data_IF_640921026817
#
_entry.id   IF_640921026817
#
_cell.length_a   1.000
_cell.length_b   1.000
_cell.length_c   1.000
_cell.angle_alpha   90.00
_cell.angle_beta   90.00
_cell.angle_gamma   90.00
#
_symmetry.space_group_name_H-M   'P 1'
#
loop_
_entity.id
_entity.type
_entity.pdbx_description
1 polymer ?
#
# COMPACT_ATOMS: atom_id res chain seq x y z
N UNK A 1 -58.90 -60.83 10.86
CA UNK A 1 -57.50 -61.49 10.85
C UNK A 1 -56.87 -60.49 9.74
N UNK A 2 -56.69 -58.92 10.69
CA UNK A 2 -55.91 -57.97 9.69
C UNK A 2 -54.92 -57.67 10.54
N UNK A 3 -53.32 -57.91 9.95
CA UNK A 3 -52.37 -57.32 10.62
C UNK A 3 -51.72 -55.90 9.61
N UNK A 4 -52.19 -55.01 10.70
CA UNK A 4 -51.27 -53.74 10.44
C UNK A 4 -49.72 -53.56 11.12
N UNK A 5 -49.47 -53.02 9.97
CA UNK A 5 -48.13 -53.25 9.57
C UNK A 5 -48.00 -51.72 10.16
N UNK A 6 -46.78 -51.44 11.09
CA UNK A 6 -46.88 -50.15 11.29
C UNK A 6 -45.28 -49.50 11.07
N UNK A 7 -45.05 -48.73 9.85
CA UNK A 7 -44.37 -48.35 9.38
C UNK A 7 -43.46 -47.25 10.08
N UNK A 8 -42.27 -47.52 10.77
CA UNK A 8 -41.58 -46.19 11.40
C UNK A 8 -40.66 -45.79 10.46
N UNK A 9 -41.18 -44.59 10.40
CA UNK A 9 -40.32 -44.06 8.97
C UNK A 9 -39.03 -43.02 10.40
N UNK A 10 -37.72 -43.42 10.38
CA UNK A 10 -36.73 -42.97 10.94
C UNK A 10 -36.12 -41.73 10.18
N UNK A 11 -36.36 -40.16 10.62
CA UNK A 11 -36.27 -38.99 10.28
C UNK A 11 -34.67 -38.67 10.32
N UNK A 12 -33.30 -39.25 9.77
CA UNK A 12 -32.40 -38.91 9.92
C UNK A 12 -31.67 -37.71 9.70
N UNK A 13 -31.52 -36.50 10.56
CA UNK A 13 -31.40 -35.27 10.72
C UNK A 13 -29.92 -35.57 10.07
N UNK A 14 -29.40 -34.71 9.16
CA UNK A 14 -28.10 -34.55 8.98
C UNK A 14 -27.95 -33.31 9.42
N UNK A 15 -27.27 -33.02 10.65
CA UNK A 15 -26.57 -31.78 10.94
C UNK A 15 -25.38 -31.75 10.13
N UNK A 16 -25.69 -30.92 9.11
CA UNK A 16 -24.90 -30.08 8.36
C UNK A 16 -23.80 -29.37 9.26
N UNK A 17 -22.77 -29.51 9.78
CA UNK A 17 -21.40 -28.68 10.63
C UNK A 17 -20.74 -27.89 9.36
N UNK A 18 -21.64 -26.63 9.01
CA UNK A 18 -20.75 -25.86 8.47
C UNK A 18 -19.58 -25.45 9.25
N UNK A 19 -18.61 -25.94 8.90
CA UNK A 19 -17.43 -25.62 9.27
C UNK A 19 -16.92 -24.33 8.79
N UNK A 20 -17.22 -22.74 9.38
CA UNK A 20 -16.53 -21.73 8.81
C UNK A 20 -15.09 -22.10 9.00
N UNK A 21 -14.52 -21.77 7.71
CA UNK A 21 -13.12 -22.05 7.68
C UNK A 21 -12.97 -20.48 8.21
N UNK A 22 -11.88 -20.02 8.86
CA UNK A 22 -12.03 -19.22 9.38
C UNK A 22 -9.99 -18.71 9.08
N UNK A 23 -10.41 -17.96 7.78
CA UNK A 23 -8.86 -18.07 7.22
C UNK A 23 -7.78 -17.51 8.15
N UNK A 24 -6.81 -18.26 8.23
CA UNK A 24 -5.86 -17.86 9.47
C UNK A 24 -5.44 -16.23 9.17
N UNK A 25 -5.91 -15.67 9.82
CA UNK A 25 -4.94 -14.18 10.09
C UNK A 25 -3.84 -14.30 10.10
N UNK A 26 -3.13 -14.22 9.66
CA UNK A 26 -1.32 -13.87 9.54
C UNK A 26 -1.37 -12.60 10.07
N UNK A 27 -0.15 -12.33 11.04
CA UNK A 27 0.28 -11.04 11.72
C UNK A 27 -0.07 -9.98 10.23
N UNK A 28 -1.19 -9.20 11.15
CA UNK A 28 -1.50 -8.43 10.42
C UNK A 28 -0.54 -6.55 10.68
N UNK A 29 0.50 -6.80 9.06
CA UNK A 29 0.69 -5.22 9.36
C UNK A 29 -0.24 -4.04 10.13
N UNK A 30 1.01 -3.69 10.80
CA UNK A 30 -0.17 -2.62 12.03
C UNK A 30 0.45 -1.08 11.13
N UNK A 31 -0.50 -0.39 10.99
CA UNK A 31 0.11 1.32 10.18
C UNK A 31 -0.48 2.12 11.63
N UNK A 32 0.73 2.82 12.56
CA UNK A 32 -0.13 3.20 13.24
C UNK A 32 -0.27 4.97 13.05
N UNK A 33 -1.36 6.02 13.90
CA UNK A 33 -1.10 7.24 13.40
C UNK A 33 0.23 7.61 13.85
N UNK A 34 1.38 7.59 13.87
CA UNK A 34 2.51 7.81 14.11
C UNK A 34 2.91 8.03 12.68
N UNK A 35 2.51 7.18 11.93
CA UNK A 35 3.04 6.38 10.36
C UNK A 35 2.11 7.56 9.83
N UNK A 36 1.12 8.34 10.26
CA UNK A 36 0.37 9.50 9.49
C UNK A 36 0.71 10.80 9.35
N UNK A 37 2.06 10.78 10.72
CA UNK A 37 1.86 12.38 11.63
C UNK A 37 2.94 12.88 10.28
N UNK A 38 2.57 14.33 10.09
CA UNK A 38 3.17 15.53 9.37
C UNK A 38 3.29 14.73 7.76
N UNK A 39 1.85 14.66 7.34
CA UNK A 39 1.45 14.57 6.01
C UNK A 39 1.10 15.78 5.72
N UNK A 40 1.38 16.12 4.87
CA UNK A 40 0.50 17.44 3.73
C UNK A 40 -0.90 17.26 3.89
N UNK A 41 -1.69 18.66 4.09
CA UNK A 41 -3.07 18.69 3.73
C UNK A 41 -3.20 18.51 2.33
N UNK A 42 -2.91 18.88 1.66
CA UNK A 42 -2.53 18.76 0.14
C UNK A 42 -1.86 17.65 -0.43
N UNK A 43 -2.18 16.57 -0.20
CA UNK A 43 -1.86 15.51 -1.31
C UNK A 43 -2.32 14.91 -2.21
N UNK A 44 -1.73 14.87 -3.48
CA UNK A 44 -2.48 13.85 -4.39
C UNK A 44 -1.43 13.13 -5.00
N UNK A 45 -1.40 12.12 -5.07
CA UNK A 45 -0.39 10.85 -5.26
C UNK A 45 -1.13 9.26 -6.05
N UNK A 46 -0.96 9.37 -7.25
CA UNK A 46 -1.77 8.13 -8.53
C UNK A 46 -1.15 6.84 -7.56
N UNK A 47 -2.05 5.73 -7.97
CA UNK A 47 -1.42 4.60 -7.36
C UNK A 47 -0.35 4.09 -8.71
N UNK A 48 0.32 3.42 -8.03
CA UNK A 48 1.59 3.17 -8.39
C UNK A 48 1.93 1.66 -8.61
N UNK A 49 1.59 0.56 -9.57
CA UNK A 49 1.88 -0.60 -9.67
C UNK A 49 3.18 -0.91 -10.36
N UNK A 50 4.65 -1.22 -8.93
CA UNK A 50 5.60 -1.98 -10.10
C UNK A 50 5.84 -3.04 -10.74
N UNK A 51 6.60 -3.18 -11.68
CA UNK A 51 6.95 -4.24 -12.31
C UNK A 51 8.26 -4.53 -12.95
N UNK A 52 8.42 -5.59 -12.54
CA UNK A 52 10.02 -6.08 -12.38
C UNK A 52 10.65 -5.67 -13.93
N UNK A 53 11.71 -4.89 -13.62
CA UNK A 53 12.58 -4.52 -14.38
C UNK A 53 12.27 -3.26 -15.64
N UNK A 54 10.77 -2.70 -15.04
CA UNK A 54 10.42 -1.68 -15.99
C UNK A 54 10.53 -0.39 -15.00
N UNK A 55 10.44 0.98 -15.61
CA UNK A 55 10.31 2.16 -15.49
C UNK A 55 8.68 2.11 -15.21
N UNK A 56 7.92 3.16 -13.96
CA UNK A 56 6.78 3.69 -14.31
C UNK A 56 6.73 4.78 -13.79
N UNK A 57 5.90 5.75 -14.53
CA UNK A 57 5.72 7.39 -13.99
C UNK A 57 4.69 7.61 -13.30
N UNK A 58 5.13 8.55 -12.22
CA UNK A 58 3.95 9.02 -11.69
C UNK A 58 4.20 10.85 -11.53
N UNK A 59 2.62 11.62 -10.75
CA UNK A 59 3.01 12.97 -11.02
C UNK A 59 1.73 13.02 -9.68
N UNK A 60 2.98 13.64 -8.71
CA UNK A 60 2.56 14.24 -7.36
C UNK A 60 2.33 15.62 -7.38
N UNK A 61 1.27 15.84 -6.92
CA UNK A 61 1.09 17.29 -6.19
C UNK A 61 0.84 17.46 -4.67
N UNK A 62 1.77 18.26 -4.41
CA UNK A 62 1.95 18.63 -2.89
C UNK A 62 1.57 20.04 -2.12
N UNK A 63 1.01 20.01 -1.49
CA UNK A 63 1.08 21.85 -0.58
C UNK A 63 1.89 21.33 -0.01
N UNK A 64 2.70 22.69 0.28
CA UNK A 64 4.24 23.21 0.92
C UNK A 64 4.10 23.52 2.35
N UNK A 65 3.36 23.25 3.11
CA UNK A 65 2.92 23.44 4.51
C UNK A 65 3.75 22.61 5.67
N UNK A 66 5.28 22.07 5.16
CA UNK A 66 6.15 21.28 6.14
C UNK A 66 5.98 20.17 5.91
N UNK A 67 4.81 19.57 5.38
CA UNK A 67 3.95 17.79 5.46
C UNK A 67 4.99 17.74 4.09
N UNK A 68 4.89 15.71 4.38
CA UNK A 68 4.99 14.86 2.85
C UNK A 68 3.81 14.92 2.52
N UNK A 69 4.12 14.51 1.13
CA UNK A 69 2.99 13.30 0.01
C UNK A 69 3.81 12.45 -0.05
N UNK A 70 2.86 10.89 0.34
CA UNK A 70 3.56 9.84 -0.28
C UNK A 70 3.21 9.34 -1.75
N UNK A 71 3.94 8.37 -1.88
CA UNK A 71 3.88 7.13 -3.01
C UNK A 71 4.04 6.28 -2.08
N UNK A 72 2.65 5.21 -2.13
CA UNK A 72 3.04 3.74 -1.11
C UNK A 72 3.15 2.70 -2.29
N UNK A 73 3.56 1.71 -2.31
CA UNK A 73 3.65 0.49 -3.22
C UNK A 73 4.41 -0.30 -2.31
N UNK A 74 4.17 -2.20 -3.01
CA UNK A 74 4.07 -3.09 -2.36
C UNK A 74 4.67 -4.07 -3.89
N UNK A 75 5.44 -5.21 -3.15
CA UNK A 75 5.65 -6.19 -3.52
C UNK A 75 5.09 -7.91 -3.15
N UNK A 76 4.01 -7.78 -4.10
CA UNK A 76 2.38 -8.81 -3.75
C UNK A 76 2.14 -9.05 -2.00
N UNK A 77 1.74 -7.51 -1.58
CA UNK A 77 1.06 -7.64 -0.40
C UNK A 77 2.54 -7.48 1.11
N UNK A 78 3.65 -7.12 0.29
CA UNK A 78 4.95 -7.21 1.38
C UNK A 78 5.72 -5.83 1.04
N UNK A 79 6.31 -5.18 1.81
CA UNK A 79 7.06 -4.21 1.39
C UNK A 79 8.13 -4.49 0.11
N UNK A 80 8.93 -3.92 -0.31
CA UNK A 80 10.20 -4.34 -1.00
C UNK A 80 11.52 -4.26 0.27
N UNK A 81 12.11 -4.97 0.12
CA UNK A 81 13.30 -4.97 0.59
C UNK A 81 14.38 -3.87 0.90
N UNK A 82 14.59 -2.97 0.12
CA UNK A 82 15.09 -1.58 0.11
C UNK A 82 13.96 -0.84 -1.10
N UNK A 83 14.76 0.71 -0.73
CA UNK A 83 14.16 2.06 -2.20
C UNK A 83 15.78 2.16 -1.98
N UNK A 84 16.10 2.26 -3.38
CA UNK A 84 17.59 3.09 -3.97
C UNK A 84 17.19 4.41 -4.28
N UNK A 85 17.00 5.38 -3.94
CA UNK A 85 17.15 6.83 -4.62
C UNK A 85 18.07 6.96 -5.57
N UNK A 86 17.57 6.69 -7.18
CA UNK A 86 18.54 6.63 -8.69
C UNK A 86 18.56 7.71 -8.78
N UNK A 87 17.72 9.01 -8.10
CA UNK A 87 18.01 10.50 -9.00
C UNK A 87 17.14 10.95 -7.74
N UNK A 88 17.93 12.07 -6.63
CA UNK A 88 17.49 12.75 -5.88
C UNK A 88 16.50 13.95 -6.51
N UNK A 89 15.75 14.56 -5.41
CA UNK A 89 15.27 15.75 -6.13
C UNK A 89 15.71 16.69 -5.32
N UNK A 90 15.74 17.89 -6.52
CA UNK A 90 16.37 19.37 -6.08
C UNK A 90 16.12 20.03 -5.26
N UNK A 91 14.74 20.09 -5.16
CA UNK A 91 13.77 21.09 -4.50
C UNK A 91 13.13 20.39 -2.45
N UNK A 92 13.53 19.13 -2.43
CA UNK A 92 12.86 18.47 -1.60
C UNK A 92 14.00 17.25 -0.95
N UNK A 93 13.06 16.83 0.03
CA UNK A 93 13.80 15.26 0.66
C UNK A 93 13.21 14.46 0.03
N UNK A 94 13.82 12.87 -0.64
CA UNK A 94 12.94 11.75 -0.31
C UNK A 94 13.38 11.05 0.88
N UNK A 95 12.08 10.03 1.46
CA UNK A 95 12.58 9.45 2.78
C UNK A 95 12.13 7.91 1.75
N UNK A 96 12.51 6.85 1.92
CA UNK A 96 11.65 5.74 1.43
C UNK A 96 11.93 4.55 2.65
N UNK A 97 10.50 4.58 3.30
CA UNK A 97 10.79 3.44 4.19
C UNK A 97 9.41 2.37 4.01
N UNK A 98 9.36 1.56 5.02
CA UNK A 98 8.22 0.50 5.13
C UNK A 98 6.93 1.40 6.60
N UNK A 99 5.89 1.35 5.41
CA UNK A 99 4.81 0.96 6.61
C UNK A 99 3.97 0.39 6.67
N UNK A 100 3.73 -0.60 7.42
CA UNK A 100 2.82 -2.12 7.51
C UNK A 100 3.59 -2.83 6.27
N UNK A 101 2.60 -3.28 5.31
CA UNK A 101 3.46 -4.34 4.74
C UNK A 101 3.73 -3.48 3.19
N UNK A 102 3.76 -2.79 3.02
CA UNK A 102 4.00 -1.13 1.92
C UNK A 102 5.07 -0.56 2.25
N UNK A 103 5.78 -0.36 1.26
CA UNK A 103 7.10 0.73 0.93
C UNK A 103 6.64 1.99 0.68
N UNK A 104 6.59 3.35 1.22
CA UNK A 104 6.15 4.08 1.35
C UNK A 104 7.16 5.26 1.17
N UNK A 105 7.56 6.26 0.39
CA UNK A 105 8.17 6.97 -0.64
C UNK A 105 7.22 8.52 -0.33
N UNK A 106 7.93 9.23 0.97
CA UNK A 106 7.45 10.18 0.70
C UNK A 106 8.22 11.84 0.14
N UNK A 107 7.78 12.17 -0.20
CA UNK A 107 8.57 13.61 -0.96
C UNK A 107 7.95 14.74 0.53
N UNK A 108 8.94 15.74 0.82
CA UNK A 108 8.79 16.61 1.72
C UNK A 108 9.33 18.32 0.92
N UNK A 109 8.68 19.43 0.17
CA UNK A 109 9.39 20.23 -0.37
C UNK A 109 9.96 21.13 0.52
N UNK A 110 11.23 21.83 0.08
CA UNK A 110 12.12 22.51 0.80
C UNK A 110 11.80 23.49 1.40
N UNK A 111 11.25 24.30 2.53
CA UNK A 111 10.27 25.34 3.34
C UNK A 111 10.57 26.87 2.14
N UNK A 112 9.09 27.02 2.12
CA UNK A 112 9.26 28.04 1.02
C UNK A 112 9.06 27.85 -0.44
N UNK A 113 9.46 26.58 -1.19
CA UNK A 113 9.89 26.14 -2.07
C UNK A 113 8.25 25.66 -2.89
N UNK A 114 8.13 26.34 -3.90
CA UNK A 114 6.67 26.20 -5.22
C UNK A 114 7.20 25.98 -6.20
N UNK A 115 7.16 25.22 -7.15
CA UNK A 115 7.10 24.60 -8.19
C UNK A 115 7.21 23.56 -8.69
N UNK A 116 8.41 22.96 -9.97
CA UNK A 116 8.38 21.84 -10.47
C UNK A 116 9.94 20.94 -9.84
N UNK A 117 9.41 20.03 -9.39
CA UNK A 117 10.84 19.12 -8.41
C UNK A 117 10.67 17.44 -9.57
N UNK A 118 11.42 16.68 -9.69
CA UNK A 118 11.45 15.48 -9.63
C UNK A 118 12.57 14.49 -9.14
N UNK A 119 12.44 13.49 -9.36
CA UNK A 119 12.95 12.17 -8.55
C UNK A 119 12.61 10.79 -9.27
N UNK A 120 13.58 10.27 -8.92
CA UNK A 120 13.38 8.49 -9.00
C UNK A 120 13.84 7.50 -8.19
N UNK A 121 12.96 6.56 -7.73
CA UNK A 121 13.59 5.56 -6.76
C UNK A 121 13.77 4.07 -7.80
N UNK A 122 14.56 3.28 -7.12
CA UNK A 122 14.62 1.78 -7.85
C UNK A 122 14.34 0.99 -6.45
N UNK A 123 13.54 -0.02 -6.74
CA UNK A 123 12.87 -1.26 -5.63
C UNK A 123 13.66 -2.00 -5.96
N UNK A 124 13.91 -2.87 -5.03
CA UNK A 124 14.55 -4.02 -4.40
C UNK A 124 13.88 -5.03 -3.77
N UNK A 125 13.43 -6.08 -4.21
CA UNK A 125 14.08 -6.94 -5.43
C UNK A 125 13.41 -7.05 -6.96
N UNK A 126 13.49 -6.88 -7.97
CA UNK A 126 13.00 -6.41 -9.31
C UNK A 126 13.31 -5.70 -9.93
N UNK A 127 14.21 -4.78 -9.35
CA UNK A 127 14.52 -3.44 -10.28
C UNK A 127 13.98 -2.79 -11.08
N UNK A 128 12.32 -2.65 -10.41
CA UNK A 128 11.56 -1.56 -10.92
C UNK A 128 11.90 -0.38 -10.36
N UNK A 129 11.51 0.81 -11.80
CA UNK A 129 12.10 2.11 -11.30
C UNK A 129 10.59 3.11 -11.25
N UNK A 130 10.53 3.74 -10.40
CA UNK A 130 9.63 5.13 -10.34
C UNK A 130 10.06 5.86 -10.38
N UNK A 131 9.51 6.66 -12.18
CA UNK A 131 10.28 8.35 -11.86
C UNK A 131 8.81 9.05 -11.60
N UNK A 132 9.66 10.08 -10.54
CA UNK A 132 7.89 10.78 -9.87
C UNK A 132 8.17 12.25 -10.73
N UNK A 133 7.12 12.98 -10.81
CA UNK A 133 7.16 14.14 -10.75
C UNK A 133 6.23 15.01 -9.97
N UNK A 134 7.24 16.24 -9.50
CA UNK A 134 6.56 17.21 -8.07
C UNK A 134 6.02 18.06 -8.78
N UNK A 135 4.60 18.77 -8.14
CA UNK A 135 4.44 19.98 -8.15
C UNK A 135 3.80 20.62 -7.15
N UNK A 136 4.86 21.47 -6.40
CA UNK A 136 4.93 21.82 -4.83
C UNK A 136 4.14 23.29 -5.07
N UNK A 137 2.73 23.57 -4.31
CA UNK A 137 2.20 24.45 -4.28
C UNK A 137 2.18 25.20 -3.42
N UNK A 138 1.92 26.32 -2.51
CA UNK A 138 1.84 26.96 -1.55
C UNK A 138 1.33 26.23 -0.42
#
# INVERSE_FOLDING_TARGET
MHHARLWLATAATALLLQACAEKPSGPQARVFAADMAGAAKVCTAPPVTPAAGQTSDAAIKVGNDGGWCAITVNNSGRPFDAGLLAAPAQHGKVLIHTVGNDTRIDYTPAARYTGADAFAVRLIPGDATIRVTVTATP
#
